data_IF_391793328499
#
_entry.id   IF_391793328499
#
_cell.length_a   1.000
_cell.length_b   1.000
_cell.length_c   1.000
_cell.angle_alpha   90.00
_cell.angle_beta   90.00
_cell.angle_gamma   90.00
#
_symmetry.space_group_name_H-M   'P 1'
#
loop_
_entity.id
_entity.type
_entity.pdbx_description
1 polymer ?
#
# COMPACT_ATOMS: atom_id res chain seq x y z
N UNK A 1 7.68 -3.59 1.99
CA UNK A 1 8.17 -3.45 0.22
C UNK A 1 8.75 -2.45 -0.32
N UNK A 2 9.85 -1.92 -0.92
CA UNK A 2 10.56 -0.53 -0.99
C UNK A 2 10.40 -0.01 -2.64
N UNK A 3 9.68 0.85 -2.82
CA UNK A 3 9.63 1.80 -3.95
C UNK A 3 10.64 2.72 -4.46
N UNK A 4 11.07 2.74 -5.54
CA UNK A 4 12.23 3.26 -5.63
C UNK A 4 11.44 5.26 -6.37
N UNK A 5 11.81 5.52 -5.42
CA UNK A 5 11.12 6.96 -5.38
C UNK A 5 12.13 8.21 -6.64
N UNK A 6 13.29 7.78 -7.28
CA UNK A 6 14.37 8.19 -7.91
C UNK A 6 13.70 7.89 -9.10
N UNK A 7 13.32 6.69 -9.44
CA UNK A 7 12.54 6.69 -10.67
C UNK A 7 11.45 7.17 -11.04
N UNK A 8 10.34 7.22 -9.85
CA UNK A 8 9.04 8.25 -9.58
C UNK A 8 9.36 9.46 -10.03
N UNK A 9 10.33 9.75 -9.63
CA UNK A 9 10.88 11.72 -9.92
C UNK A 9 11.25 11.85 -11.12
N UNK A 10 11.91 10.74 -11.62
CA UNK A 10 12.20 10.85 -13.29
C UNK A 10 11.10 10.52 -14.13
N UNK A 11 10.36 9.86 -13.74
CA UNK A 11 9.10 10.05 -14.16
C UNK A 11 8.03 10.95 -14.52
N UNK A 12 7.86 11.33 -13.23
CA UNK A 12 7.14 13.01 -13.21
C UNK A 12 7.71 13.75 -14.06
N UNK A 13 9.11 14.21 -14.48
CA UNK A 13 9.69 14.90 -15.33
C UNK A 13 9.51 14.84 -16.77
N UNK A 14 9.23 13.17 -16.92
CA UNK A 14 9.10 12.72 -18.04
C UNK A 14 8.05 12.73 -18.90
N UNK A 15 7.03 12.95 -17.82
CA UNK A 15 5.28 12.45 -18.46
C UNK A 15 4.41 14.07 -17.57
N UNK A 16 5.52 15.38 -17.20
CA UNK A 16 4.80 16.04 -16.64
C UNK A 16 3.81 15.65 -16.17
N UNK A 17 3.40 14.50 -15.09
CA UNK A 17 2.51 13.92 -14.16
C UNK A 17 2.75 14.30 -12.66
N UNK A 18 2.36 14.92 -11.89
CA UNK A 18 2.21 15.11 -10.40
C UNK A 18 2.68 14.17 -9.37
N UNK A 19 3.77 13.80 -8.66
CA UNK A 19 4.62 13.02 -8.04
C UNK A 19 3.53 12.28 -7.17
N UNK A 20 2.42 13.37 -6.78
CA UNK A 20 1.80 12.29 -5.95
C UNK A 20 0.42 11.77 -6.71
N UNK A 21 0.49 12.12 -7.99
CA UNK A 21 -0.74 11.43 -8.57
C UNK A 21 -0.36 9.95 -9.09
N UNK A 22 1.32 9.92 -8.98
CA UNK A 22 2.19 8.80 -9.64
C UNK A 22 2.00 7.81 -7.90
N UNK A 23 2.45 8.65 -7.06
CA UNK A 23 2.06 7.48 -5.98
C UNK A 23 0.82 7.22 -5.76
N UNK A 24 0.05 7.65 -6.36
CA UNK A 24 -1.93 7.54 -5.35
C UNK A 24 -2.04 6.08 -6.88
N UNK A 25 -1.79 6.75 -7.91
CA UNK A 25 -1.70 5.50 -8.79
C UNK A 25 -1.03 3.79 -8.45
N UNK A 26 -0.29 3.90 -7.55
CA UNK A 26 1.13 2.64 -7.34
C UNK A 26 0.20 2.19 -5.70
N UNK A 27 0.01 3.18 -5.20
CA UNK A 27 -0.78 2.74 -3.70
C UNK A 27 -2.04 1.74 -4.53
N UNK A 28 -3.00 2.38 -5.37
CA UNK A 28 -4.17 1.78 -5.80
C UNK A 28 -3.77 0.22 -6.78
N UNK A 29 -2.94 0.42 -7.51
CA UNK A 29 -2.42 -0.86 -7.78
C UNK A 29 -2.04 -1.62 -6.57
N UNK A 30 -1.19 -1.72 -6.03
CA UNK A 30 -0.68 -2.23 -4.64
C UNK A 30 -1.47 -2.60 -4.06
N UNK A 31 -2.58 -1.68 -3.59
CA UNK A 31 -4.18 -2.27 -2.96
C UNK A 31 -5.12 -3.60 -3.90
N UNK A 32 -4.78 -3.77 -4.82
CA UNK A 32 -5.52 -4.50 -6.08
C UNK A 32 -4.24 -5.64 -5.79
N UNK A 33 -3.20 -5.55 -5.80
CA UNK A 33 -2.45 -6.60 -5.81
C UNK A 33 -2.97 -7.37 -4.41
N UNK A 34 -3.35 -6.67 -3.19
CA UNK A 34 -3.03 -7.29 -2.20
C UNK A 34 -4.62 -8.01 -1.81
N UNK A 35 -5.27 -7.36 -2.48
CA UNK A 35 -6.70 -7.83 -2.81
C UNK A 35 -6.96 -9.71 -3.70
N UNK A 36 -5.84 -9.67 -3.86
CA UNK A 36 -5.67 -10.73 -4.98
C UNK A 36 -4.97 -12.02 -4.06
N UNK A 37 -4.43 -11.73 -2.68
CA UNK A 37 -3.20 -12.31 -2.29
C UNK A 37 -4.05 -13.29 -0.82
N UNK A 38 -3.94 -14.69 -0.80
CA UNK A 38 -4.97 -15.50 0.03
C UNK A 38 -4.59 -14.66 1.72
N UNK A 39 -5.99 -14.79 2.35
CA UNK A 39 -5.91 -13.87 3.35
C UNK A 39 -6.12 -12.84 3.78
N UNK A 40 -6.20 -12.21 2.82
CA UNK A 40 -6.30 -10.55 2.51
C UNK A 40 -7.71 -9.79 3.28
N UNK A 41 -7.75 -9.10 3.51
CA UNK A 41 -8.53 -8.40 4.90
C UNK A 41 -9.58 -7.26 3.75
N UNK A 42 -10.67 -7.86 3.97
CA UNK A 42 -11.94 -6.83 3.19
C UNK A 42 -11.83 -5.29 3.12
N UNK A 43 -11.01 -5.35 4.13
CA UNK A 43 -10.98 -3.48 4.46
C UNK A 43 -9.32 -3.32 4.70
N UNK A 44 -8.54 -2.95 3.48
CA UNK A 44 -7.39 -2.33 4.01
C UNK A 44 -7.52 -1.12 2.67
N UNK A 45 -5.95 -0.37 3.57
CA UNK A 45 -5.25 0.69 2.68
C UNK A 45 -3.74 0.35 2.75
N UNK A 46 -3.30 1.03 1.27
CA UNK A 46 -1.93 1.12 0.66
C UNK A 46 -1.51 2.19 1.25
N UNK A 47 -0.48 2.21 2.19
CA UNK A 47 0.25 4.14 2.13
C UNK A 47 2.09 3.81 1.26
N UNK A 48 2.84 4.99 0.75
CA UNK A 48 3.89 4.82 0.68
C UNK A 48 4.41 6.24 1.34
N UNK A 49 5.67 5.66 2.02
CA UNK A 49 6.74 6.86 2.74
C UNK A 49 7.12 7.55 1.39
N UNK A 50 6.57 9.13 1.16
CA UNK A 50 7.09 9.67 0.16
C UNK A 50 8.74 10.00 0.51
N UNK A 51 9.57 9.57 1.34
CA UNK A 51 10.68 9.77 1.93
C UNK A 51 11.36 8.82 1.57
N UNK A 52 11.02 7.57 1.81
CA UNK A 52 11.85 6.18 1.98
C UNK A 52 11.51 5.52 1.04
N UNK A 53 10.41 5.58 0.49
CA UNK A 53 9.91 4.74 -0.33
C UNK A 53 9.12 3.61 0.05
N UNK A 54 9.06 3.53 1.59
CA UNK A 54 8.42 2.33 1.97
C UNK A 54 6.59 1.98 1.96
N UNK A 55 6.53 0.88 1.45
CA UNK A 55 5.37 0.81 0.93
C UNK A 55 4.72 -0.21 2.11
N UNK A 56 3.76 0.06 2.75
CA UNK A 56 3.02 -0.63 4.00
C UNK A 56 1.21 -0.87 3.80
N UNK A 57 1.03 -2.01 3.60
CA UNK A 57 -0.46 -2.42 3.83
C UNK A 57 -1.10 -2.68 5.14
N UNK A 58 -2.07 -1.52 5.44
CA UNK A 58 -2.91 -1.66 6.60
C UNK A 58 -4.40 -1.87 6.67
N UNK A 59 -4.32 -3.30 7.36
CA UNK A 59 -5.90 -3.78 7.31
C UNK A 59 -6.63 -3.07 8.47
N UNK A 60 -7.96 -2.49 8.14
CA UNK A 60 -8.96 -2.23 8.88
C UNK A 60 -10.10 -3.02 9.15
N UNK A 61 -10.63 -2.50 10.85
CA UNK A 61 -12.04 -2.88 11.35
C UNK A 61 -12.59 -1.46 11.25
N UNK A 62 -13.92 -1.99 11.21
CA UNK A 62 -15.05 -0.72 10.78
C UNK A 62 -16.20 -0.98 11.42
N UNK A 63 -16.48 -0.14 12.09
CA UNK A 63 -18.24 -0.62 12.62
C UNK A 63 -18.69 0.01 11.45
N UNK A 64 -20.33 -0.64 12.08
CA UNK A 64 -21.31 -0.20 11.51
C UNK A 64 -21.94 0.98 10.62
N UNK A 65 -20.93 2.35 11.09
CA UNK A 65 -20.92 3.36 10.32
C UNK A 65 -20.31 3.77 9.56
N UNK A 66 -19.30 2.50 9.06
CA UNK A 66 -18.06 2.72 8.23
C UNK A 66 -16.57 3.37 8.79
N UNK A 67 -16.74 3.40 10.28
CA UNK A 67 -15.55 4.37 10.74
C UNK A 67 -14.96 3.24 11.35
N UNK A 68 -13.27 3.71 10.87
CA UNK A 68 -12.07 2.65 11.26
C UNK A 68 -12.20 2.82 12.72
N UNK A 69 -12.07 1.35 13.94
CA UNK A 69 -11.85 1.10 14.89
C UNK A 69 -10.71 0.74 15.43
N UNK A 70 -10.00 -0.38 14.22
CA UNK A 70 -8.74 -0.53 14.46
C UNK A 70 -8.34 -0.78 13.45
N UNK A 71 -7.08 -0.20 13.59
CA UNK A 71 -5.70 -0.46 12.10
C UNK A 71 -4.56 -1.34 12.42
N UNK A 72 -4.33 -2.37 11.56
CA UNK A 72 -2.93 -3.13 12.12
C UNK A 72 -2.21 -3.10 10.89
N UNK A 73 -0.74 -3.01 10.79
CA UNK A 73 0.46 -3.87 9.47
C UNK A 73 0.36 -4.78 9.12
N UNK A 74 -0.34 -5.32 7.74
CA UNK A 74 -1.07 -6.54 7.07
C UNK A 74 0.16 -6.51 5.57
N UNK A 75 0.85 -5.91 6.12
CA UNK A 75 2.01 -5.95 4.28
C UNK A 75 2.68 -7.38 4.59
N UNK A 76 1.98 -7.73 3.24
CA UNK A 76 2.66 -9.38 3.27
C UNK A 76 4.37 -9.61 3.01
N UNK A 77 4.98 -10.06 3.87
CA UNK A 77 6.07 -10.08 3.95
C UNK A 77 6.31 -11.59 3.16
N UNK A 78 7.21 -11.64 2.28
CA UNK A 78 7.90 -12.64 1.49
C UNK A 78 8.23 -13.64 2.38
N UNK A 79 7.83 -14.64 3.03
CA UNK A 79 8.00 -15.91 3.73
C UNK A 79 8.43 -15.29 5.73
N UNK A 80 7.37 -15.45 6.59
CA UNK A 80 7.75 -16.02 7.41
C UNK A 80 6.15 -16.81 7.98
N UNK A 81 6.68 -18.25 7.76
CA UNK A 81 5.72 -19.22 8.31
C UNK A 81 5.17 -18.71 9.99
N UNK A 82 4.06 -18.22 9.96
CA UNK A 82 3.60 -19.16 11.21
C UNK A 82 2.93 -20.45 11.59
N UNK A 83 3.89 -20.57 12.33
CA UNK A 83 3.75 -21.85 13.07
C UNK A 83 2.29 -22.06 13.78
N UNK A 84 1.50 -23.03 13.24
CA UNK A 84 0.39 -23.52 14.36
C UNK A 84 0.35 -24.87 13.51
#
# INVERSE_FOLDING_TARGET
MNIDLAALRALEREREIPFDTILAAIETALLTAYRHTEGAEAHARVEIDRKTGAALVYAQELDSDGTVVREWDDTPTTSAASPR
#
